data_IF_732114824253
#
_entry.id   IF_732114824253
#
_cell.length_a   1.000
_cell.length_b   1.000
_cell.length_c   1.000
_cell.angle_alpha   90.00
_cell.angle_beta   90.00
_cell.angle_gamma   90.00
#
_symmetry.space_group_name_H-M   'P 1'
#
loop_
_entity.id
_entity.type
_entity.pdbx_description
1 polymer ?
#
# COMPACT_ATOMS: atom_id res chain seq x y z
N UNK A 1 4.15 22.75 14.57
CA UNK A 1 3.46 22.33 15.46
C UNK A 1 2.92 20.98 14.34
N UNK A 2 3.38 19.73 14.59
CA UNK A 2 3.23 19.30 13.28
C UNK A 2 2.62 18.18 13.25
N UNK A 3 1.01 18.39 12.75
CA UNK A 3 0.42 17.23 12.54
C UNK A 3 1.05 15.96 11.95
N UNK A 4 1.77 14.34 12.27
CA UNK A 4 2.03 13.46 11.59
C UNK A 4 0.54 12.58 11.40
N UNK A 5 0.21 12.69 10.24
CA UNK A 5 -0.73 11.84 9.92
C UNK A 5 -0.42 10.63 9.90
N UNK A 6 -0.06 9.93 11.19
CA UNK A 6 0.00 8.24 11.43
C UNK A 6 -1.78 7.99 11.00
N UNK A 7 -1.31 7.07 10.26
CA UNK A 7 -2.11 5.35 10.27
C UNK A 7 -3.09 5.51 11.36
N UNK A 8 -3.91 5.44 11.72
CA UNK A 8 -4.64 4.75 12.94
C UNK A 8 -4.38 3.40 13.65
N UNK A 9 -3.34 3.58 14.95
CA UNK A 9 -3.03 2.36 14.94
C UNK A 9 -4.22 1.53 15.33
N UNK A 10 -4.32 0.36 15.21
CA UNK A 10 -5.04 -0.57 15.73
C UNK A 10 -4.80 -0.86 17.07
N UNK A 11 -5.68 -0.43 17.81
CA UNK A 11 -6.04 -1.71 18.87
C UNK A 11 -6.40 -2.94 18.57
N UNK A 12 -6.22 -3.77 19.16
CA UNK A 12 -6.61 -5.10 18.62
C UNK A 12 -7.17 -5.86 20.35
N UNK A 13 -8.21 -5.98 20.27
CA UNK A 13 -9.01 -6.13 21.89
C UNK A 13 -8.82 -8.13 21.74
N UNK A 14 -8.87 -8.88 22.92
CA UNK A 14 -9.33 -9.88 23.06
C UNK A 14 -7.81 -10.81 23.01
N UNK A 15 -6.83 -10.56 22.91
CA UNK A 15 -5.71 -10.83 22.70
C UNK A 15 -4.27 -10.27 24.26
N UNK A 16 -4.99 -9.53 25.01
CA UNK A 16 -4.09 -9.31 26.27
C UNK A 16 -3.79 -10.33 27.47
N UNK A 17 -4.32 -11.74 26.89
CA UNK A 17 -3.99 -12.61 28.07
C UNK A 17 -3.96 -13.71 27.21
N UNK A 18 -3.23 -14.33 27.69
CA UNK A 18 -2.47 -15.79 27.04
C UNK A 18 -2.83 -17.06 27.82
N UNK A 19 -3.29 -18.17 27.47
CA UNK A 19 -3.86 -19.13 27.91
C UNK A 19 -2.30 -20.09 28.76
N UNK A 20 -2.75 -20.24 30.03
CA UNK A 20 -1.75 -21.44 30.74
C UNK A 20 -2.39 -22.82 30.39
N UNK A 21 -1.06 -23.40 30.22
CA UNK A 21 -1.51 -24.76 29.66
C UNK A 21 -1.09 -25.89 31.09
N UNK A 22 -2.07 -26.57 31.17
CA UNK A 22 -2.61 -27.32 32.21
C UNK A 22 -1.20 -28.40 32.66
N UNK A 23 -0.92 -28.43 33.96
CA UNK A 23 -0.56 -29.48 34.38
C UNK A 23 -1.61 -30.83 34.24
N UNK A 24 -1.27 -31.49 33.58
CA UNK A 24 -1.87 -32.81 33.03
C UNK A 24 -3.55 -33.05 33.68
N UNK A 25 -4.37 -32.71 32.98
CA UNK A 25 -5.68 -33.58 32.96
C UNK A 25 -5.20 -35.33 32.51
N UNK A 26 -5.60 -35.76 33.38
CA UNK A 26 -5.30 -37.54 33.69
C UNK A 26 -6.00 -37.94 32.51
N UNK A 27 -6.71 -37.14 31.60
CA UNK A 27 -7.29 -37.56 30.42
C UNK A 27 -6.56 -37.68 29.02
N UNK A 28 -5.26 -36.84 29.03
CA UNK A 28 -4.20 -36.86 27.93
C UNK A 28 -3.31 -38.00 28.03
N UNK A 29 -3.65 -38.97 27.41
CA UNK A 29 -2.60 -40.41 27.17
C UNK A 29 -1.60 -40.06 26.18
N UNK A 30 -1.69 -39.01 25.12
CA UNK A 30 -0.98 -38.19 23.81
C UNK A 30 0.81 -38.54 24.11
N UNK A 31 1.36 -37.77 25.29
CA UNK A 31 2.66 -37.81 25.49
C UNK A 31 2.99 -38.45 26.74
N UNK A 32 4.18 -39.02 26.87
CA UNK A 32 5.10 -39.07 27.77
C UNK A 32 5.35 -37.48 29.11
N UNK A 33 4.97 -37.93 30.30
CA UNK A 33 5.17 -36.70 31.05
C UNK A 33 5.91 -35.90 30.92
N UNK A 34 7.64 -36.25 31.04
CA UNK A 34 9.00 -35.68 30.78
C UNK A 34 8.48 -34.72 29.26
N UNK A 35 7.82 -35.05 28.16
CA UNK A 35 7.60 -34.33 27.05
C UNK A 35 6.32 -33.00 27.66
N UNK A 36 5.25 -33.81 28.03
CA UNK A 36 4.39 -32.64 28.68
C UNK A 36 4.90 -31.74 29.95
N UNK A 37 5.83 -31.99 30.30
CA UNK A 37 6.53 -30.85 31.61
C UNK A 37 7.54 -30.05 30.68
N UNK A 38 8.33 -30.44 29.70
CA UNK A 38 8.75 -29.62 28.76
C UNK A 38 7.99 -28.86 27.97
N UNK A 39 6.78 -29.16 27.19
CA UNK A 39 5.98 -28.12 26.75
C UNK A 39 5.68 -27.25 27.88
N UNK A 40 5.10 -27.63 29.06
CA UNK A 40 4.66 -26.67 30.27
C UNK A 40 5.55 -25.80 30.10
N UNK A 41 6.49 -26.07 30.86
CA UNK A 41 7.83 -25.03 31.00
C UNK A 41 7.94 -24.26 29.81
N UNK A 42 7.93 -24.37 28.75
CA UNK A 42 8.48 -23.66 27.39
C UNK A 42 7.20 -22.88 27.20
N UNK A 43 5.87 -22.95 27.34
CA UNK A 43 4.46 -22.13 27.72
C UNK A 43 4.33 -21.36 28.14
N UNK A 44 4.67 -21.49 29.12
CA UNK A 44 5.43 -20.61 31.02
C UNK A 44 6.17 -19.68 30.42
N UNK A 45 7.27 -20.03 30.35
CA UNK A 45 8.66 -18.68 29.73
C UNK A 45 7.52 -17.95 28.48
N UNK A 46 7.22 -18.86 27.69
CA UNK A 46 6.63 -18.01 26.77
C UNK A 46 5.41 -16.56 26.58
N UNK A 47 5.00 -17.15 27.90
CA UNK A 47 3.39 -16.48 28.47
C UNK A 47 4.21 -15.32 29.54
N UNK A 48 5.71 -15.72 30.19
CA UNK A 48 6.43 -14.95 30.73
C UNK A 48 6.76 -13.63 29.85
N UNK A 49 7.58 -13.66 28.74
CA UNK A 49 8.14 -13.64 27.79
C UNK A 49 6.93 -12.00 26.98
N UNK A 50 5.78 -12.90 27.04
CA UNK A 50 4.48 -11.92 26.54
C UNK A 50 3.99 -10.76 27.47
N UNK A 51 4.10 -11.54 28.72
CA UNK A 51 3.49 -10.36 29.71
C UNK A 51 4.47 -9.15 29.96
N UNK A 52 5.57 -9.27 29.70
CA UNK A 52 7.10 -8.32 29.70
C UNK A 52 6.96 -7.77 28.65
N UNK A 53 6.01 -7.77 27.21
CA UNK A 53 6.08 -7.47 26.08
C UNK A 53 7.38 -8.01 25.37
N UNK A 54 8.55 -8.92 25.38
CA UNK A 54 8.93 -9.21 24.80
C UNK A 54 8.85 -10.29 24.04
N UNK A 55 8.25 -9.97 22.87
CA UNK A 55 7.55 -10.74 21.54
C UNK A 55 8.01 -11.58 21.06
N UNK A 56 9.53 -11.64 20.61
CA UNK A 56 10.32 -12.26 19.84
C UNK A 56 10.64 -14.07 20.92
N UNK A 57 10.88 -13.67 22.30
CA UNK A 57 11.16 -14.47 23.13
C UNK A 57 9.88 -15.47 23.24
N UNK A 58 8.80 -14.74 23.57
CA UNK A 58 7.50 -15.46 23.41
C UNK A 58 7.38 -15.87 21.83
N UNK A 59 7.27 -15.57 21.21
CA UNK A 59 7.65 -15.97 20.07
C UNK A 59 8.28 -17.58 19.32
N UNK A 60 9.56 -17.64 19.71
CA UNK A 60 10.92 -18.38 20.26
C UNK A 60 10.38 -19.80 21.19
N UNK A 61 9.55 -19.10 22.32
CA UNK A 61 9.24 -20.25 23.51
C UNK A 61 8.11 -21.38 22.73
N UNK A 62 7.00 -20.68 22.13
CA UNK A 62 5.65 -21.35 21.60
C UNK A 62 6.02 -22.15 20.74
N UNK A 63 7.31 -21.11 19.79
CA UNK A 63 7.51 -22.33 18.45
C UNK A 63 8.44 -23.60 19.03
N UNK A 64 8.96 -23.46 20.03
CA UNK A 64 9.26 -24.62 20.01
C UNK A 64 7.94 -25.40 21.06
N UNK A 65 7.70 -25.18 21.64
CA UNK A 65 6.10 -25.57 22.31
C UNK A 65 5.54 -26.57 21.35
N UNK A 66 5.40 -26.03 19.29
CA UNK A 66 4.42 -26.41 18.73
C UNK A 66 5.07 -27.56 18.00
N UNK A 67 6.87 -27.52 17.85
CA UNK A 67 7.28 -28.33 17.51
C UNK A 67 7.11 -30.26 18.21
N UNK A 68 6.99 -29.68 19.37
CA UNK A 68 6.68 -30.71 20.62
C UNK A 68 5.43 -31.27 20.35
N UNK A 69 4.48 -30.74 20.48
CA UNK A 69 2.80 -31.16 20.66
C UNK A 69 2.39 -29.76 19.37
N UNK A 70 2.42 -30.55 18.27
CA UNK A 70 1.34 -29.53 17.36
C UNK A 70 -0.30 -29.99 17.41
N UNK A 71 -0.69 -28.78 16.99
CA UNK A 71 -2.44 -28.62 17.03
C UNK A 71 -3.07 -28.41 18.24
N UNK A 72 -1.97 -28.69 19.12
CA UNK A 72 -1.94 -27.79 20.57
C UNK A 72 -3.46 -26.44 20.57
N UNK A 73 -4.26 -26.22 20.53
CA UNK A 73 -5.41 -24.93 20.73
C UNK A 73 -4.25 -23.64 21.51
N UNK A 74 -3.80 -24.42 22.75
CA UNK A 74 -3.72 -22.95 23.65
C UNK A 74 -1.97 -22.16 22.83
N UNK A 75 -1.24 -23.70 22.47
CA UNK A 75 0.12 -23.06 22.25
C UNK A 75 -0.35 -22.28 19.94
N UNK A 76 -1.20 -22.63 19.90
CA UNK A 76 -1.66 -22.23 18.24
C UNK A 76 -2.39 -21.10 18.72
N UNK A 77 -2.98 -20.59 19.53
CA UNK A 77 -3.79 -19.46 20.15
C UNK A 77 -2.61 -18.30 20.91
N UNK A 78 -1.84 -18.66 21.80
CA UNK A 78 -0.88 -18.00 22.03
C UNK A 78 0.40 -17.31 21.05
N UNK A 79 0.84 -18.60 20.55
CA UNK A 79 1.47 -17.95 19.34
C UNK A 79 1.33 -17.31 18.13
N UNK A 80 0.16 -17.37 18.08
CA UNK A 80 -0.56 -16.35 16.87
C UNK A 80 -0.99 -14.78 17.62
N UNK A 81 -1.10 -15.27 18.67
CA UNK A 81 -1.42 -13.62 19.61
C UNK A 81 0.00 -12.96 19.92
N UNK A 82 1.25 -13.55 20.21
CA UNK A 82 2.33 -13.30 19.57
C UNK A 82 2.85 -12.61 19.10
N UNK A 83 2.62 -13.68 17.41
CA UNK A 83 2.86 -12.54 16.45
C UNK A 83 2.32 -11.47 15.78
N UNK A 84 0.65 -11.61 16.22
CA UNK A 84 0.08 -10.35 16.14
C UNK A 84 0.90 -9.33 17.09
N UNK A 85 1.17 -9.69 17.99
CA UNK A 85 1.60 -8.65 19.19
C UNK A 85 2.90 -7.75 18.55
N UNK A 86 3.75 -8.61 18.35
CA UNK A 86 5.28 -8.40 17.66
C UNK A 86 4.70 -7.60 16.29
N UNK A 87 4.05 -7.94 15.34
CA UNK A 87 3.27 -7.18 14.42
C UNK A 87 2.93 -6.31 13.97
N UNK A 88 2.36 -5.44 15.02
CA UNK A 88 1.63 -4.21 16.16
C UNK A 88 2.87 -3.51 16.83
N UNK A 89 3.76 -4.25 17.32
CA UNK A 89 4.87 -3.40 17.96
C UNK A 89 5.87 -2.60 16.54
N UNK A 90 6.27 -3.62 15.47
CA UNK A 90 6.74 -3.37 14.45
C UNK A 90 6.40 -2.39 13.60
N UNK A 91 5.05 -2.04 13.35
CA UNK A 91 3.53 -1.33 13.10
C UNK A 91 4.25 0.61 13.93
N UNK A 92 4.50 0.34 14.62
CA UNK A 92 4.26 1.14 16.21
C UNK A 92 6.27 1.96 16.08
N UNK A 93 6.95 1.43 15.12
CA UNK A 93 8.23 1.57 15.28
C UNK A 93 8.88 3.02 14.87
N UNK A 94 9.50 3.99 15.51
CA UNK A 94 9.41 5.10 14.74
C UNK A 94 10.78 4.76 13.83
N UNK A 95 11.14 6.18 13.00
CA UNK A 95 12.50 6.37 11.67
C UNK A 95 13.85 5.92 12.56
N UNK A 96 13.62 6.09 14.06
CA UNK A 96 14.64 6.18 14.83
C UNK A 96 15.38 5.03 15.18
N UNK A 97 14.01 4.17 16.13
CA UNK A 97 14.29 3.12 16.14
C UNK A 97 14.21 2.20 15.00
N UNK A 98 14.29 2.30 13.83
CA UNK A 98 14.23 1.74 12.52
C UNK A 98 15.66 1.68 12.40
N UNK A 99 16.37 2.75 12.18
CA UNK A 99 17.79 3.11 11.65
C UNK A 99 18.96 2.67 12.80
N UNK A 100 18.70 2.25 13.96
CA UNK A 100 19.40 2.28 15.07
C UNK A 100 19.38 0.78 15.17
N UNK A 101 18.56 -0.20 15.10
CA UNK A 101 17.94 -1.49 15.26
C UNK A 101 17.49 -1.95 13.77
N UNK A 102 17.70 -2.03 12.81
CA UNK A 102 16.79 -2.73 11.59
C UNK A 102 17.28 -4.11 11.65
N UNK A 103 15.54 -4.33 11.36
CA UNK A 103 14.86 -6.00 11.15
C UNK A 103 15.72 -6.50 10.87
N UNK A 104 15.83 -7.88 11.15
CA UNK A 104 16.80 -8.60 10.73
C UNK A 104 15.60 -10.21 9.73
N UNK A 105 15.45 -9.54 8.94
CA UNK A 105 14.15 -10.16 7.77
C UNK A 105 12.76 -10.47 8.59
N UNK A 106 13.01 -9.93 9.78
CA UNK A 106 11.15 -10.37 10.08
C UNK A 106 10.41 -9.02 9.58
N UNK A 107 9.58 -9.36 8.45
CA UNK A 107 8.66 -8.37 7.78
C UNK A 107 7.00 -8.19 8.40
N UNK A 108 6.62 -7.38 8.89
CA UNK A 108 5.15 -7.71 9.23
C UNK A 108 3.88 -8.15 8.69
N UNK A 109 4.04 -8.06 7.55
CA UNK A 109 3.15 -9.16 6.12
C UNK A 109 3.42 -10.70 6.70
N UNK A 110 5.02 -11.14 6.90
CA UNK A 110 5.18 -12.36 7.37
C UNK A 110 4.54 -12.60 8.62
N UNK A 111 4.25 -11.70 9.30
CA UNK A 111 4.28 -12.23 10.88
C UNK A 111 2.96 -12.56 10.84
N UNK A 112 1.99 -11.57 9.91
CA UNK A 112 0.78 -11.46 9.77
C UNK A 112 0.22 -12.82 9.39
N UNK A 113 0.72 -13.41 8.31
CA UNK A 113 0.90 -14.22 7.50
C UNK A 113 1.03 -15.97 8.23
N UNK A 114 2.18 -16.08 9.44
CA UNK A 114 2.48 -16.81 10.02
C UNK A 114 1.12 -16.87 11.27
N UNK A 115 0.61 -16.51 11.76
CA UNK A 115 -0.85 -15.57 12.84
C UNK A 115 -1.70 -16.00 12.28
N UNK A 116 -2.14 -15.79 11.16
CA UNK A 116 -3.50 -16.05 10.27
C UNK A 116 -3.43 -17.87 9.96
N UNK A 117 -2.26 -18.50 9.46
CA UNK A 117 -1.64 -20.05 9.33
C UNK A 117 -1.92 -21.14 10.81
N UNK A 118 -1.51 -19.77 11.90
CA UNK A 118 -2.50 -20.69 13.86
C UNK A 118 -3.75 -20.24 13.63
N UNK A 119 -3.85 -19.15 13.41
CA UNK A 119 -5.32 -18.88 13.82
C UNK A 119 -6.84 -19.70 12.99
N UNK A 120 -6.27 -20.08 11.68
CA UNK A 120 -7.15 -21.06 10.85
C UNK A 120 -6.84 -22.03 11.36
N UNK A 121 -5.71 -22.86 11.65
CA UNK A 121 -5.46 -24.42 12.68
C UNK A 121 -6.28 -24.22 13.97
N UNK A 122 -6.39 -22.86 14.52
CA UNK A 122 -6.98 -23.21 15.98
C UNK A 122 -8.94 -22.86 16.08
N UNK A 123 -9.04 -22.31 14.73
CA UNK A 123 -10.47 -22.15 14.03
C UNK A 123 -10.91 -23.59 13.89
N UNK A 124 -10.46 -24.49 13.24
CA UNK A 124 -10.62 -25.85 12.66
C UNK A 124 -10.49 -26.84 14.16
N UNK A 125 -9.94 -26.50 15.00
CA UNK A 125 -9.90 -27.23 15.88
C UNK A 125 -11.11 -26.47 17.46
N UNK A 126 -11.14 -25.60 17.39
CA UNK A 126 -12.46 -24.78 18.25
C UNK A 126 -13.30 -24.24 17.52
N UNK A 127 -13.90 -24.31 16.81
CA UNK A 127 -14.89 -23.47 15.89
C UNK A 127 -16.01 -22.83 16.43
N UNK A 128 -16.01 -22.94 18.11
CA UNK A 128 -17.01 -22.63 18.50
C UNK A 128 -16.75 -21.82 19.41
N UNK A 129 -15.54 -21.50 19.31
CA UNK A 129 -14.50 -21.03 20.45
C UNK A 129 -14.42 -19.46 19.98
N UNK A 130 -14.84 -18.36 20.88
CA UNK A 130 -14.93 -16.77 20.62
C UNK A 130 -13.01 -16.34 20.03
N UNK A 131 -12.64 -17.35 20.97
CA UNK A 131 -10.90 -16.47 20.77
C UNK A 131 -10.36 -16.78 19.58
N UNK A 132 -10.60 -18.47 18.85
CA UNK A 132 -10.65 -18.75 17.71
C UNK A 132 -10.88 -17.81 16.23
N UNK A 133 -11.82 -17.07 16.65
CA UNK A 133 -12.38 -15.44 15.85
C UNK A 133 -11.64 -14.57 16.11
N UNK A 134 -11.68 -14.14 17.39
CA UNK A 134 -11.09 -12.61 18.02
C UNK A 134 -9.70 -13.01 16.73
N UNK A 135 -8.81 -14.11 17.30
CA UNK A 135 -7.24 -14.34 16.96
C UNK A 135 -7.44 -14.38 14.89
N UNK A 136 -8.55 -14.71 14.79
CA UNK A 136 -8.47 -14.94 12.81
C UNK A 136 -8.63 -13.36 12.47
N UNK A 137 -9.74 -12.60 13.28
CA UNK A 137 -9.73 -11.74 12.75
C UNK A 137 -8.69 -10.22 12.80
N UNK A 138 -8.04 -10.36 14.42
CA UNK A 138 -6.77 -9.88 14.42
C UNK A 138 -5.92 -10.16 13.73
N UNK A 139 -5.27 -10.81 12.83
CA UNK A 139 -4.33 -11.47 12.16
C UNK A 139 -4.68 -10.91 10.52
N UNK A 140 -6.00 -10.93 10.43
CA UNK A 140 -6.73 -10.34 9.20
C UNK A 140 -6.24 -9.18 9.14
N UNK A 141 -6.83 -8.61 10.23
CA UNK A 141 -6.67 -6.86 10.25
C UNK A 141 -5.18 -6.32 10.18
N UNK A 142 -4.05 -7.03 10.77
CA UNK A 142 -2.81 -6.86 10.49
C UNK A 142 -2.02 -7.03 9.21
N UNK A 143 -3.10 -7.68 8.13
CA UNK A 143 -2.82 -8.17 7.03
C UNK A 143 -3.26 -6.94 6.01
N UNK A 144 -4.30 -6.37 6.79
CA UNK A 144 -5.22 -5.39 6.03
C UNK A 144 -6.43 -5.74 5.51
N UNK A 145 -6.81 -7.12 5.28
CA UNK A 145 -7.65 -7.88 4.97
C UNK A 145 -9.07 -7.69 5.28
N UNK A 146 -9.36 -6.48 5.33
CA UNK A 146 -10.51 -6.24 6.08
C UNK A 146 -12.16 -6.43 6.07
N UNK A 147 -12.18 -6.49 4.61
CA UNK A 147 -13.77 -7.45 4.47
C UNK A 147 -13.77 -9.07 4.90
N UNK A 148 -12.58 -9.68 5.10
CA UNK A 148 -12.69 -11.21 5.40
C UNK A 148 -12.30 -11.25 7.02
N UNK A 149 -11.78 -9.99 7.61
CA UNK A 149 -11.54 -9.66 8.97
C UNK A 149 -13.47 -9.18 9.52
N UNK A 150 -14.17 -8.64 9.14
CA UNK A 150 -15.19 -8.07 9.35
C UNK A 150 -15.94 -9.18 9.03
N UNK A 151 -16.35 -10.08 8.14
CA UNK A 151 -16.80 -11.43 7.99
C UNK A 151 -16.51 -12.16 9.38
N UNK A 152 -15.38 -12.55 9.19
CA UNK A 152 -15.13 -13.46 10.31
C UNK A 152 -15.71 -13.07 11.53
N UNK A 153 -15.37 -11.51 12.19
CA UNK A 153 -16.10 -11.36 13.08
C UNK A 153 -17.63 -11.34 13.52
N UNK A 154 -18.14 -11.32 12.50
CA UNK A 154 -19.56 -11.36 12.06
C UNK A 154 -20.16 -12.43 12.57
N UNK A 155 -19.28 -13.63 12.22
CA UNK A 155 -19.32 -15.29 12.56
C UNK A 155 -19.11 -15.33 14.31
N UNK A 156 -18.35 -14.37 14.30
CA UNK A 156 -17.89 -15.15 15.76
C UNK A 156 -19.13 -14.40 16.74
N UNK A 157 -19.93 -13.01 16.62
CA UNK A 157 -20.47 -12.83 16.90
C UNK A 157 -21.87 -13.32 16.79
N UNK A 158 -22.35 -14.25 15.67
CA UNK A 158 -23.50 -14.97 15.87
C UNK A 158 -23.24 -16.62 16.78
N UNK A 159 -21.86 -16.82 17.30
CA UNK A 159 -22.31 -17.69 18.09
C UNK A 159 -21.95 -17.02 19.61
N UNK A 160 -21.22 -15.62 20.00
CA UNK A 160 -21.25 -15.19 21.23
C UNK A 160 -21.57 -13.90 21.01
N UNK A 161 -23.11 -13.66 20.74
CA UNK A 161 -23.90 -12.06 20.80
C UNK A 161 -23.36 -10.77 21.65
N UNK A 162 -22.74 -11.09 22.32
CA UNK A 162 -22.34 -10.11 23.92
C UNK A 162 -20.70 -10.42 24.27
N UNK A 163 -19.62 -10.62 23.12
CA UNK A 163 -18.25 -11.23 23.11
C UNK A 163 -18.36 -9.10 23.42
N UNK A 164 -17.76 -8.91 24.30
CA UNK A 164 -16.74 -7.42 24.52
C UNK A 164 -15.71 -7.59 22.74
N UNK A 165 -14.77 -8.08 22.74
CA UNK A 165 -13.31 -8.39 22.31
C UNK A 165 -14.06 -7.95 20.65
N UNK A 166 -14.65 -9.06 20.11
CA UNK A 166 -15.32 -8.69 18.93
C UNK A 166 -16.31 -7.72 18.42
N UNK A 167 -16.72 -7.21 19.25
CA UNK A 167 -17.84 -5.68 19.07
C UNK A 167 -17.01 -4.93 19.24
N UNK A 168 -15.58 -5.10 20.22
CA UNK A 168 -14.35 -3.80 20.43
C UNK A 168 -13.64 -3.88 19.02
N UNK A 169 -12.95 -4.79 18.24
CA UNK A 169 -12.49 -4.83 16.97
C UNK A 169 -13.45 -4.90 15.81
N UNK A 170 -14.55 -4.67 15.81
CA UNK A 170 -15.45 -4.69 14.98
C UNK A 170 -15.52 -3.07 14.51
N UNK A 171 -16.14 -2.20 15.65
CA UNK A 171 -15.99 -1.02 15.77
C UNK A 171 -14.69 0.01 15.91
N UNK A 172 -13.41 -0.82 15.82
CA UNK A 172 -12.01 -0.11 15.43
C UNK A 172 -12.17 -0.07 13.96
N UNK A 173 -12.73 -1.66 13.49
CA UNK A 173 -12.89 -1.98 11.76
C UNK A 173 -13.68 -0.97 11.13
N UNK A 174 -15.10 -0.60 11.85
CA UNK A 174 -15.41 0.41 11.21
C UNK A 174 -15.15 1.83 10.95
N UNK A 175 -14.14 1.94 12.26
CA UNK A 175 -13.50 3.44 11.75
C UNK A 175 -12.77 3.61 10.90
N UNK A 176 -11.93 2.86 9.90
CA UNK A 176 -10.92 2.91 9.02
C UNK A 176 -11.53 2.35 7.58
N UNK A 177 -12.91 1.74 7.56
CA UNK A 177 -13.85 0.96 6.77
C UNK A 177 -14.37 2.16 5.89
N UNK A 178 -14.13 2.58 4.24
CA UNK A 178 -15.22 3.62 4.19
C UNK A 178 -16.83 3.23 4.06
N UNK A 179 -16.96 4.70 3.96
CA UNK A 179 -18.70 4.39 4.40
C UNK A 179 -19.72 3.75 3.44
N UNK A 180 -19.18 3.48 2.46
CA UNK A 180 -20.09 2.92 1.33
C UNK A 180 -20.03 1.14 1.56
N UNK A 181 -19.23 0.88 2.71
CA UNK A 181 -19.13 -0.65 2.63
C UNK A 181 -20.02 -1.23 3.98
N UNK A 182 -20.25 -0.04 4.61
CA UNK A 182 -20.91 0.05 6.19
C UNK A 182 -22.76 -0.76 5.55
N UNK A 183 -22.83 -0.85 4.51
CA UNK A 183 -24.17 -1.48 4.63
C UNK A 183 -24.46 -2.74 3.47
N UNK A 184 -24.67 -3.89 3.98
CA UNK A 184 -24.69 -4.87 3.85
C UNK A 184 -26.41 -5.10 4.57
N UNK A 185 -27.21 -5.03 2.96
CA UNK A 185 -29.21 -5.56 2.93
C UNK A 185 -29.24 -4.87 1.97
N UNK A 186 -29.24 -5.59 0.50
CA UNK A 186 -30.72 -5.48 -0.59
C UNK A 186 -30.41 -4.69 -1.68
N UNK A 187 -29.07 -5.19 -2.54
CA UNK A 187 -28.86 -4.63 -3.76
C UNK A 187 -28.36 -5.99 -4.41
N UNK A 188 -29.03 -6.17 -5.66
CA UNK A 188 -28.74 -7.57 -6.56
C UNK A 188 -27.19 -7.70 -6.63
N UNK A 189 -26.77 -9.25 -6.35
CA UNK A 189 -25.09 -9.37 -6.61
C UNK A 189 -25.04 -8.89 -7.76
N UNK A 190 -23.98 -7.95 -7.47
CA UNK A 190 -23.10 -6.97 -9.09
C UNK A 190 -22.36 -8.37 -9.43
N UNK A 191 -22.29 -9.23 -10.58
CA UNK A 191 -21.89 -9.38 -11.48
C UNK A 191 -20.29 -9.28 -11.93
N UNK A 192 -18.89 -9.79 -11.10
CA UNK A 192 -17.73 -9.15 -11.73
C UNK A 192 -17.57 -9.24 -12.65
N UNK A 193 -18.64 -9.27 -14.00
CA UNK A 193 -18.42 -8.76 -15.08
C UNK A 193 -18.23 -7.54 -15.96
N UNK A 194 -18.31 -6.49 -15.15
CA UNK A 194 -17.86 -4.89 -15.16
C UNK A 194 -16.61 -4.45 -14.30
N UNK A 195 -15.61 -5.58 -13.81
CA UNK A 195 -14.43 -4.84 -12.92
C UNK A 195 -13.09 -5.05 -13.68
N UNK A 196 -12.45 -3.93 -13.18
CA UNK A 196 -11.46 -3.81 -14.19
C UNK A 196 -10.11 -4.43 -13.52
N UNK A 197 -9.95 -5.72 -14.05
CA UNK A 197 -8.67 -7.20 -13.09
C UNK A 197 -7.55 -6.38 -12.72
N UNK A 198 -7.35 -5.12 -13.22
CA UNK A 198 -5.90 -4.43 -12.81
C UNK A 198 -6.05 -3.87 -11.02
N UNK A 199 -7.17 -2.72 -11.14
CA UNK A 199 -7.88 -1.96 -10.27
C UNK A 199 -8.87 -2.80 -9.31
N UNK A 200 -9.47 -3.95 -9.65
CA UNK A 200 -10.47 -4.95 -9.22
C UNK A 200 -11.64 -3.84 -8.59
N UNK A 201 -12.06 -2.88 -9.64
CA UNK A 201 -12.94 -1.89 -9.57
C UNK A 201 -13.54 -1.75 -10.56
N UNK A 202 -15.19 -1.17 -10.89
CA UNK A 202 -15.89 -1.14 -11.58
C UNK A 202 -14.97 0.23 -12.80
N UNK A 203 -15.08 -0.62 -14.41
CA UNK A 203 -14.27 -0.75 -15.19
C UNK A 203 -15.01 1.51 -15.91
N UNK A 204 -13.94 2.17 -15.26
CA UNK A 204 -13.98 3.61 -15.64
C UNK A 204 -13.23 4.41 -17.06
N UNK A 205 -14.03 4.74 -17.81
CA UNK A 205 -13.47 4.89 -19.15
C UNK A 205 -13.23 3.59 -19.95
N UNK A 206 -13.72 2.23 -20.19
CA UNK A 206 -13.10 1.91 -20.01
C UNK A 206 -12.18 1.30 -22.08
N UNK A 207 -11.34 0.25 -22.14
CA UNK A 207 -10.52 0.55 -22.67
C UNK A 207 -10.21 -1.33 -23.25
N UNK A 208 -10.44 -1.56 -24.15
CA UNK A 208 -10.48 -3.11 -24.81
C UNK A 208 -9.08 -3.23 -25.71
N UNK A 209 -8.51 -4.39 -25.47
CA UNK A 209 -6.92 -4.49 -25.82
C UNK A 209 -7.11 -5.34 -27.23
N UNK A 210 -6.27 -5.27 -28.28
CA UNK A 210 -6.30 -6.03 -29.27
C UNK A 210 -6.40 -7.50 -29.06
N UNK A 211 -6.24 -8.19 -27.58
CA UNK A 211 -6.23 -8.95 -27.45
C UNK A 211 -7.79 -9.75 -26.73
N UNK A 212 -8.66 -8.87 -26.92
CA UNK A 212 -10.12 -9.00 -26.15
C UNK A 212 -10.40 -8.37 -24.78
N UNK A 213 -9.35 -8.31 -23.93
CA UNK A 213 -9.43 -7.73 -22.79
C UNK A 213 -9.56 -6.77 -22.60
N UNK A 214 -10.43 -5.85 -21.43
CA UNK A 214 -10.94 -4.46 -21.18
C UNK A 214 -10.39 -4.24 -20.11
N UNK A 215 -10.18 -3.14 -19.87
CA UNK A 215 -9.29 -2.27 -18.73
C UNK A 215 -9.98 -0.99 -18.25
N UNK A 216 -9.75 -0.33 -17.20
CA UNK A 216 -9.70 0.99 -16.91
C UNK A 216 -8.89 1.40 -17.85
N UNK A 217 -9.05 2.82 -18.66
CA UNK A 217 -8.09 3.15 -19.71
C UNK A 217 -6.66 3.62 -19.01
N UNK A 218 -6.67 4.40 -18.05
CA UNK A 218 -5.61 4.76 -16.87
C UNK A 218 -4.80 3.50 -15.97
N UNK A 219 -6.18 2.53 -16.03
CA UNK A 219 -4.84 1.31 -15.56
C UNK A 219 -3.98 0.11 -16.48
N UNK A 220 -4.26 0.42 -17.57
CA UNK A 220 -4.12 -0.15 -18.82
C UNK A 220 -3.09 0.86 -18.73
N UNK A 221 -2.97 2.12 -19.39
CA UNK A 221 -1.34 3.17 -19.67
C UNK A 221 -0.77 2.79 -18.39
N UNK A 222 -1.09 2.16 -17.02
CA UNK A 222 0.05 2.65 -16.06
C UNK A 222 0.59 0.89 -15.74
N UNK A 223 -0.01 -0.56 -16.56
CA UNK A 223 0.24 -1.38 -16.58
C UNK A 223 1.71 -1.58 -17.99
N UNK A 224 1.05 -1.18 -19.50
CA UNK A 224 2.18 -0.97 -20.11
C UNK A 224 3.32 0.44 -19.70
N UNK A 225 3.32 0.94 -18.84
CA UNK A 225 4.62 1.87 -17.89
C UNK A 225 5.86 0.58 -17.78
N UNK A 226 5.19 -0.48 -17.01
CA UNK A 226 6.04 -1.95 -17.05
C UNK A 226 6.65 -3.01 -17.95
N UNK A 227 5.70 -2.49 -19.06
CA UNK A 227 5.84 -3.49 -19.90
C UNK A 227 4.82 -3.10 -21.20
N UNK A 228 4.65 -3.05 -22.47
CA UNK A 228 3.89 -3.42 -23.61
C UNK A 228 3.17 -4.40 -23.54
N UNK A 229 2.19 -4.71 -22.46
CA UNK A 229 1.84 -6.90 -22.45
C UNK A 229 0.25 -6.23 -22.05
N UNK A 230 -0.10 -7.12 -22.23
CA UNK A 230 -2.15 -7.28 -21.89
C UNK A 230 -1.22 -7.83 -20.41
N UNK A 231 -2.24 -7.15 -19.15
CA UNK A 231 -2.21 -7.41 -18.22
C UNK A 231 -3.04 -8.79 -17.86
N UNK A 232 -3.55 -9.37 -18.58
CA UNK A 232 -4.14 -10.24 -18.28
C UNK A 232 -3.62 -11.65 -18.91
N UNK A 233 -3.42 -11.77 -20.21
CA UNK A 233 -3.19 -12.73 -21.17
C UNK A 233 -1.70 -12.33 -21.26
N UNK A 234 -0.82 -11.42 -21.22
CA UNK A 234 0.39 -11.07 -21.67
C UNK A 234 1.03 -11.01 -23.10
N UNK A 235 0.10 -10.79 -23.92
CA UNK A 235 -0.03 -10.80 -25.08
C UNK A 235 0.31 -9.22 -25.67
N UNK A 236 1.59 -8.99 -26.39
CA UNK A 236 2.18 -7.61 -26.61
C UNK A 236 1.58 -6.78 -27.49
N UNK A 237 1.38 -5.84 -26.56
CA UNK A 237 -0.11 -4.29 -26.98
C UNK A 237 0.98 -3.20 -27.90
N UNK A 238 0.42 -3.39 -28.91
CA UNK A 238 0.87 -2.08 -29.81
C UNK A 238 -0.18 -0.60 -29.69
N UNK A 239 -0.32 -0.43 -28.68
CA UNK A 239 -1.11 0.63 -28.23
C UNK A 239 -0.69 1.76 -27.93
N UNK A 240 -1.35 3.37 -28.17
CA UNK A 240 -0.87 4.30 -27.62
C UNK A 240 -2.39 5.19 -27.16
N UNK A 241 -1.43 6.44 -26.04
CA UNK A 241 -2.99 6.98 -25.70
C UNK A 241 -3.95 7.45 -26.77
N UNK A 242 -3.47 7.69 -28.15
CA UNK A 242 -3.87 8.28 -29.30
C UNK A 242 -4.68 6.99 -30.10
N UNK A 243 -4.75 6.02 -30.02
CA UNK A 243 -5.16 4.53 -30.81
C UNK A 243 -5.87 3.72 -29.95
N UNK A 244 -6.07 4.25 -28.56
CA UNK A 244 -6.65 3.35 -27.57
C UNK A 244 -7.43 4.49 -27.49
N UNK A 245 -8.94 3.87 -28.00
CA UNK A 245 -10.42 4.50 -27.90
C UNK A 245 -10.84 3.79 -26.56
N UNK A 246 -11.44 4.95 -25.79
CA UNK A 246 -12.82 4.22 -25.29
C UNK A 246 -13.68 3.39 -25.88
N UNK A 247 -14.28 2.38 -24.87
CA UNK A 247 -15.13 1.34 -25.84
C UNK A 247 -16.79 2.29 -25.16
N UNK A 248 -17.10 2.51 -26.10
CA UNK A 248 -18.37 3.73 -26.19
C UNK A 248 -19.76 2.82 -25.61
N UNK A 249 -19.40 1.95 -26.04
CA UNK A 249 -20.93 1.08 -26.03
C UNK A 249 -20.81 0.40 -24.54
N UNK A 250 -19.53 -0.49 -23.72
CA UNK A 250 -19.21 -0.73 -22.32
C UNK A 250 -19.34 0.25 -21.71
N UNK A 251 -18.77 1.81 -21.81
CA UNK A 251 -18.87 2.79 -20.97
C UNK A 251 -20.82 3.34 -20.95
N UNK A 252 -21.47 2.93 -22.19
CA UNK A 252 -22.71 3.28 -21.75
C UNK A 252 -23.58 2.50 -20.97
N UNK A 253 -23.22 1.49 -20.85
CA UNK A 253 -23.70 0.43 -20.36
C UNK A 253 -23.43 0.35 -18.79
N UNK A 254 -22.44 0.56 -18.61
CA UNK A 254 -21.87 0.69 -17.37
C UNK A 254 -22.54 1.83 -16.29
N UNK A 255 -22.65 2.87 -17.30
CA UNK A 255 -23.27 4.01 -16.56
C UNK A 255 -24.77 3.86 -16.73
N UNK A 256 -25.66 3.33 -17.33
CA UNK A 256 -26.41 3.35 -17.24
C UNK A 256 -27.03 2.08 -16.10
N UNK A 257 -26.51 0.95 -16.05
CA UNK A 257 -26.59 0.01 -14.88
C UNK A 257 -26.14 0.18 -13.48
N UNK A 258 -24.83 1.06 -13.03
CA UNK A 258 -24.10 1.58 -12.34
C UNK A 258 -23.70 2.79 -12.11
N UNK A 259 -24.73 3.71 -11.93
CA UNK A 259 -24.45 5.35 -12.27
C UNK A 259 -23.79 5.85 -10.84
N UNK A 260 -24.36 5.46 -9.74
CA UNK A 260 -23.71 6.11 -8.80
C UNK A 260 -22.20 5.67 -8.47
N UNK A 261 -21.98 4.08 -8.42
CA UNK A 261 -20.48 3.68 -8.98
C UNK A 261 -19.31 4.41 -9.47
N UNK A 262 -19.83 4.49 -11.23
CA UNK A 262 -19.51 5.49 -11.81
C UNK A 262 -19.30 6.98 -11.46
N UNK A 263 -20.12 7.17 -11.24
CA UNK A 263 -19.81 8.71 -10.19
C UNK A 263 -18.89 8.82 -9.60
N UNK A 264 -18.50 7.69 -8.68
CA UNK A 264 -17.33 7.89 -7.61
C UNK A 264 -16.14 7.29 -8.12
N UNK A 265 -15.87 6.73 -9.24
CA UNK A 265 -14.99 6.48 -9.90
C UNK A 265 -14.31 7.45 -10.89
N UNK A 266 -15.28 8.33 -11.54
CA UNK A 266 -15.26 9.72 -11.58
C UNK A 266 -14.03 10.61 -10.95
N UNK A 267 -15.14 10.89 -9.90
CA UNK A 267 -14.43 11.58 -8.42
C UNK A 267 -13.01 10.84 -7.92
N UNK A 268 -12.78 10.06 -7.99
CA UNK A 268 -11.34 9.53 -7.76
C UNK A 268 -10.47 9.95 -8.54
N UNK A 269 -11.00 9.93 -9.65
CA UNK A 269 -10.18 10.07 -11.00
C UNK A 269 -9.66 11.59 -12.09
N UNK A 270 -10.74 12.01 -11.36
CA UNK A 270 -10.53 13.99 -11.07
C UNK A 270 -10.02 14.33 -10.02
N UNK A 271 -10.40 13.50 -9.05
CA UNK A 271 -8.87 14.07 -7.95
C UNK A 271 -7.43 13.64 -7.95
N UNK A 272 -7.09 12.60 -8.71
CA UNK A 272 -5.72 11.80 -8.96
C UNK A 272 -5.72 12.87 -10.25
N UNK A 273 -5.91 13.32 -10.75
CA UNK A 273 -5.45 14.48 -11.97
C UNK A 273 -5.65 15.88 -11.54
N UNK A 274 -6.39 16.47 -10.59
CA UNK A 274 -6.02 17.18 -9.94
C UNK A 274 -4.63 17.40 -9.39
N UNK A 275 -4.80 16.62 -8.61
CA UNK A 275 -3.07 16.65 -7.44
C UNK A 275 -2.06 16.85 -8.94
N UNK A 276 -2.43 15.81 -10.09
CA UNK A 276 -1.49 16.22 -10.77
C UNK A 276 -0.92 17.39 -11.87
N UNK A 277 -2.19 18.19 -11.77
CA UNK A 277 -2.12 19.71 -12.46
C UNK A 277 -1.45 20.84 -11.57
N UNK A 278 -1.21 20.83 -10.32
CA UNK A 278 -1.06 21.94 -9.18
C UNK A 278 0.50 21.48 -8.72
N UNK A 279 1.13 20.32 -9.09
CA UNK A 279 2.45 19.62 -8.17
C UNK A 279 3.39 19.30 -9.71
N UNK A 280 4.62 19.55 -9.28
CA UNK A 280 5.46 19.59 -10.62
C UNK A 280 6.68 18.75 -10.23
N UNK A 281 6.30 17.54 -11.45
CA UNK A 281 7.31 16.63 -11.01
C UNK A 281 9.05 17.03 -11.46
N UNK A 282 9.50 16.39 -9.93
CA UNK A 282 11.33 16.96 -10.23
C UNK A 282 12.25 15.87 -10.28
N UNK A 283 12.69 15.91 -11.79
CA UNK A 283 13.89 14.87 -11.86
C UNK A 283 15.18 16.13 -11.06
N UNK A 284 15.84 15.21 -10.79
CA UNK A 284 16.76 15.17 -9.53
C UNK A 284 18.63 15.63 -10.71
N UNK A 285 19.04 16.17 -10.54
CA UNK A 285 20.49 16.82 -11.48
C UNK A 285 21.19 17.93 -11.42
N UNK A 286 22.19 17.72 -11.67
CA UNK A 286 23.24 19.21 -11.71
C UNK A 286 22.54 20.72 -11.88
N UNK A 287 22.98 21.70 -11.68
CA UNK A 287 22.21 22.75 -11.93
C UNK A 287 21.99 23.29 -13.19
N UNK A 288 20.66 23.77 -13.67
CA UNK A 288 20.73 23.71 -15.13
C UNK A 288 19.86 25.74 -15.04
N UNK A 289 20.28 25.96 -15.96
CA UNK A 289 19.75 27.56 -16.43
C UNK A 289 19.18 27.76 -17.36
N UNK A 290 18.06 28.71 -17.45
CA UNK A 290 16.99 28.42 -18.16
C UNK A 290 17.50 28.59 -19.80
N UNK A 291 16.85 28.59 -20.76
CA UNK A 291 17.44 28.39 -22.38
C UNK A 291 18.45 27.65 -22.84
N UNK A 292 18.45 26.84 -21.96
CA UNK A 292 19.16 25.32 -22.15
C UNK A 292 18.41 23.95 -22.69
N UNK A 293 19.25 23.78 -24.03
CA UNK A 293 19.05 22.60 -24.57
C UNK A 293 20.37 21.29 -23.61
N UNK A 294 19.78 20.12 -23.84
CA UNK A 294 20.17 18.72 -22.99
C UNK A 294 19.87 17.72 -23.47
N UNK A 295 20.19 16.82 -23.47
CA UNK A 295 19.43 15.18 -23.73
C UNK A 295 20.34 14.29 -22.78
N UNK A 296 18.87 13.59 -22.25
CA UNK A 296 18.95 13.17 -21.19
C UNK A 296 18.27 11.33 -21.61
N UNK A 297 19.15 10.48 -20.72
CA UNK A 297 18.90 9.06 -21.18
C UNK A 297 18.47 8.88 -20.03
N UNK A 298 16.84 8.42 -19.58
CA UNK A 298 16.42 7.44 -18.37
C UNK A 298 16.43 6.42 -18.28
N UNK A 299 16.86 5.63 -17.73
CA UNK A 299 17.08 4.49 -17.51
C UNK A 299 16.43 4.09 -16.05
N UNK A 300 16.35 4.59 -15.18
CA UNK A 300 16.05 4.52 -13.93
C UNK A 300 14.32 4.05 -13.67
N UNK A 301 14.19 3.16 -12.95
CA UNK A 301 12.57 2.85 -12.97
C UNK A 301 11.59 4.13 -12.90
N UNK A 302 11.75 5.01 -11.53
CA UNK A 302 11.22 5.29 -11.11
C UNK A 302 10.87 6.74 -12.26
N UNK A 303 12.08 6.89 -12.51
CA UNK A 303 11.86 8.40 -13.53
C UNK A 303 11.11 8.01 -15.23
N UNK A 304 11.10 6.92 -15.41
CA UNK A 304 10.06 5.66 -16.42
C UNK A 304 8.79 6.25 -16.26
N UNK A 305 8.51 6.33 -15.08
CA UNK A 305 7.07 6.47 -14.77
C UNK A 305 6.58 7.78 -15.48
N UNK A 306 7.59 8.60 -14.41
CA UNK A 306 7.82 10.07 -14.58
C UNK A 306 7.26 11.02 -15.69
N UNK A 307 8.12 10.42 -16.75
CA UNK A 307 8.17 10.78 -17.89
C UNK A 307 6.70 10.28 -19.06
N UNK A 308 6.19 9.35 -18.92
CA UNK A 308 5.69 8.65 -19.35
C UNK A 308 4.12 9.68 -18.83
N UNK A 309 4.23 9.65 -17.62
CA UNK A 309 2.75 10.94 -17.07
C UNK A 309 3.10 12.26 -17.55
N UNK A 310 3.91 12.97 -17.61
CA UNK A 310 4.77 14.11 -18.05
C UNK A 310 4.13 14.02 -19.36
N UNK A 311 4.92 12.96 -20.46
CA UNK A 311 4.17 13.12 -22.05
C UNK A 311 2.57 12.98 -22.00
N UNK A 312 1.69 12.29 -20.97
CA UNK A 312 0.56 12.38 -21.03
C UNK A 312 -0.11 13.46 -20.72
N UNK A 313 0.67 14.67 -19.96
CA UNK A 313 0.12 15.81 -19.28
C UNK A 313 0.86 16.93 -20.03
N UNK A 314 1.34 17.86 -19.48
CA UNK A 314 1.56 19.26 -20.10
C UNK A 314 2.92 19.38 -20.60
N UNK A 315 3.81 17.99 -20.65
CA UNK A 315 5.13 17.87 -21.51
C UNK A 315 6.11 18.70 -20.35
N UNK A 316 5.81 19.58 -19.23
CA UNK A 316 7.14 19.45 -18.74
C UNK A 316 7.21 18.92 -16.97
N UNK A 317 8.52 19.53 -16.42
CA UNK A 317 8.71 18.89 -14.92
C UNK A 317 9.69 19.62 -14.45
N UNK A 318 10.41 19.91 -13.48
CA UNK A 318 11.32 20.55 -12.44
C UNK A 318 12.26 20.12 -12.87
N UNK A 319 13.40 20.59 -13.24
CA UNK A 319 15.12 19.92 -12.80
C UNK A 319 15.44 21.03 -11.74
N UNK A 320 16.36 20.32 -10.68
CA UNK A 320 16.80 20.36 -9.19
C UNK A 320 18.01 19.84 -9.35
N UNK A 321 18.66 20.72 -8.21
CA UNK A 321 20.04 20.29 -7.49
C UNK A 321 19.48 20.00 -6.14
N UNK A 322 20.57 18.90 -5.54
CA UNK A 322 20.04 18.94 -4.34
C UNK A 322 21.21 19.74 -3.18
N UNK A 323 20.85 19.81 -1.93
CA UNK A 323 21.96 20.16 -1.32
C UNK A 323 22.48 18.82 -0.33
N UNK A 324 24.14 19.14 -0.20
CA UNK A 324 24.84 17.90 -0.09
C UNK A 324 24.72 18.17 1.15
N UNK A 325 24.44 18.86 2.29
CA UNK A 325 24.53 18.42 3.38
C UNK A 325 23.17 17.93 3.75
N UNK A 326 22.44 17.73 3.35
CA UNK A 326 20.72 17.46 3.85
C UNK A 326 19.92 16.69 3.02
N UNK A 327 20.73 16.66 1.96
CA UNK A 327 20.09 15.72 0.49
C UNK A 327 18.94 16.29 0.19
N UNK A 328 18.00 17.47 0.67
CA UNK A 328 17.03 18.01 0.17
C UNK A 328 17.10 18.68 -1.29
N UNK A 329 15.94 18.81 -2.16
CA UNK A 329 16.07 19.92 -3.16
C UNK A 329 16.47 21.28 -2.49
N UNK A 330 17.17 22.16 -3.43
CA UNK A 330 17.53 23.20 -3.00
C UNK A 330 16.23 24.47 -3.60
N UNK A 331 16.52 24.70 -2.56
CA UNK A 331 14.82 26.07 -3.22
C UNK A 331 14.44 26.84 -4.20
N UNK A 332 15.23 26.58 -5.66
CA UNK A 332 14.78 27.06 -6.85
C UNK A 332 15.55 25.74 -7.70
N UNK A 333 14.38 25.66 -8.67
CA UNK A 333 14.36 24.66 -9.83
C UNK A 333 14.35 25.82 -10.87
N UNK A 334 14.39 24.97 -12.09
CA UNK A 334 14.13 25.23 -13.55
C UNK A 334 13.01 24.68 -14.27
N UNK A 335 12.14 25.13 -14.79
CA UNK A 335 10.99 24.60 -15.44
C UNK A 335 11.85 23.99 -16.64
N UNK A 336 11.44 22.72 -17.34
CA UNK A 336 11.87 21.80 -18.47
C UNK A 336 10.91 21.03 -19.02
N UNK A 337 10.54 21.49 -20.61
CA UNK A 337 9.58 21.22 -21.28
C UNK A 337 10.57 20.06 -22.25
N UNK A 338 9.81 18.92 -22.41
CA UNK A 338 10.05 17.43 -23.44
C UNK A 338 10.11 17.94 -24.57
N UNK A 339 11.24 17.94 -25.70
CA UNK A 339 10.80 18.21 -26.87
C UNK A 339 10.60 17.34 -27.85
N UNK A 340 11.39 16.28 -27.51
CA UNK A 340 11.40 15.02 -28.25
C UNK A 340 11.65 14.06 -27.49
N UNK A 341 11.09 13.03 -27.63
CA UNK A 341 10.98 11.54 -26.68
C UNK A 341 10.66 10.36 -27.34
N UNK A 342 12.10 9.60 -27.81
CA UNK A 342 12.45 8.44 -28.24
C UNK A 342 12.11 7.09 -27.23
N UNK A 343 11.09 6.75 -26.62
CA UNK A 343 11.40 5.35 -26.30
C UNK A 343 11.64 3.92 -27.09
N UNK A 344 12.41 3.01 -25.90
CA UNK A 344 13.54 2.16 -26.50
C UNK A 344 12.86 0.93 -26.10
N UNK A 345 13.03 -0.39 -26.76
CA UNK A 345 12.20 -1.55 -26.62
C UNK A 345 12.51 -1.96 -25.41
N UNK A 346 13.12 -1.70 -24.33
CA UNK A 346 13.25 -2.31 -23.27
C UNK A 346 12.79 -0.99 -21.66
N UNK A 347 12.06 -0.04 -22.28
CA UNK A 347 11.27 0.43 -21.89
C UNK A 347 12.09 1.88 -21.40
N UNK A 348 13.39 1.89 -21.73
CA UNK A 348 14.08 3.11 -21.41
C UNK A 348 14.00 4.16 -22.53
N UNK A 349 14.32 5.76 -22.26
CA UNK A 349 13.57 6.88 -22.55
C UNK A 349 14.67 7.64 -23.03
N UNK A 350 15.27 7.92 -24.51
CA UNK A 350 16.04 9.32 -24.51
C UNK A 350 15.52 10.38 -24.84
N UNK A 351 15.74 11.56 -24.07
CA UNK A 351 14.88 12.86 -24.53
C UNK A 351 15.47 13.66 -24.31
N UNK A 352 15.28 14.44 -25.45
CA UNK A 352 15.30 16.14 -25.19
C UNK A 352 14.49 16.82 -25.10
N UNK A 353 15.38 17.81 -23.84
CA UNK A 353 14.86 18.99 -23.20
C UNK A 353 15.22 20.47 -23.46
N UNK A 354 14.55 21.66 -23.43
CA UNK A 354 14.75 22.90 -23.50
C UNK A 354 14.25 23.41 -21.76
N UNK A 355 15.05 23.89 -21.13
CA UNK A 355 14.64 24.76 -19.87
C UNK A 355 14.23 26.44 -20.38
N UNK A 356 12.90 26.54 -19.38
CA UNK A 356 12.26 27.74 -19.90
C UNK A 356 12.78 28.82 -18.92
N UNK A 357 12.63 28.74 -17.64
CA UNK A 357 12.34 29.56 -16.71
C UNK A 357 12.29 29.24 -15.55
N UNK A 358 12.75 30.16 -14.23
CA UNK A 358 13.22 29.59 -12.59
C UNK A 358 12.00 29.36 -11.96
N UNK A 359 11.69 28.27 -10.82
CA UNK A 359 10.67 28.99 -10.23
C UNK A 359 11.08 28.39 -8.78
N UNK A 360 10.88 28.13 -7.47
CA UNK A 360 10.84 28.09 -6.45
C UNK A 360 10.13 27.41 -5.69
N UNK A 361 10.74 26.28 -5.10
CA UNK A 361 9.91 25.09 -4.48
C UNK A 361 9.56 25.68 -3.38
N UNK A 362 7.81 25.93 -2.91
CA UNK A 362 7.51 26.42 -1.60
C UNK A 362 7.26 25.13 -0.88
N UNK A 363 7.10 23.88 -1.73
CA UNK A 363 7.07 22.27 -0.69
C UNK A 363 6.96 21.39 -1.71
N UNK A 364 8.14 20.25 -1.18
CA UNK A 364 8.48 18.94 -1.89
C UNK A 364 7.98 18.02 -1.35
N UNK A 365 7.49 16.55 -1.77
CA UNK A 365 7.37 15.56 -1.16
C UNK A 365 7.38 14.36 -2.26
N UNK A 366 7.80 13.20 -1.76
CA UNK A 366 7.92 11.79 -2.67
C UNK A 366 6.10 11.15 -2.56
N UNK A 367 6.68 10.79 -4.67
CA UNK A 367 5.60 10.35 -5.11
C UNK A 367 5.68 9.76 -5.87
N UNK A 368 5.25 8.09 -5.71
CA UNK A 368 5.97 6.57 -6.34
C UNK A 368 7.09 6.75 -6.47
N UNK A 369 7.97 7.48 -5.67
CA UNK A 369 9.42 7.14 -5.90
C UNK A 369 10.37 7.99 -6.61
N UNK A 370 9.57 9.46 -7.09
CA UNK A 370 10.18 10.65 -7.42
C UNK A 370 9.50 11.39 -6.22
N UNK A 371 10.43 12.81 -6.86
CA UNK A 371 10.17 13.97 -5.73
C UNK A 371 9.32 14.62 -7.07
N UNK A 372 8.17 15.42 -5.97
CA UNK A 372 7.12 16.33 -6.57
C UNK A 372 7.34 17.36 -5.52
N UNK A 373 7.11 18.80 -6.26
CA UNK A 373 6.75 19.53 -5.89
C UNK A 373 5.63 20.73 -5.81
N UNK A 374 5.13 21.18 -5.08
CA UNK A 374 4.27 22.37 -5.27
C UNK A 374 5.63 23.77 -5.63
N UNK A 375 4.93 24.91 -6.62
CA UNK A 375 6.19 25.91 -6.99
C UNK A 375 5.65 27.08 -7.56
N UNK A 376 6.04 27.98 -6.73
CA UNK A 376 5.90 29.61 -7.43
C UNK A 376 7.40 30.06 -8.52
N UNK A 377 6.54 30.80 -9.36
CA UNK A 377 6.90 30.81 -10.29
C UNK A 377 8.12 32.52 -10.33
N UNK A 378 9.03 32.33 -10.78
CA UNK A 378 10.03 33.74 -10.53
C UNK A 378 9.67 34.66 -11.27
N UNK A 379 9.30 35.82 -11.52
CA UNK A 379 9.45 37.19 -12.42
C UNK A 379 11.09 37.65 -12.49
N UNK A 380 10.81 37.82 -13.41
CA UNK A 380 12.29 38.35 -13.90
C UNK A 380 12.05 39.89 -13.88
N UNK A 381 12.89 41.42 -13.09
CA UNK A 381 12.56 42.18 -13.27
C UNK A 381 13.93 42.93 -14.41
N UNK A 382 13.00 42.92 -15.13
CA UNK A 382 13.50 44.03 -16.84
C UNK A 382 14.65 45.01 -16.16
N UNK A 383 15.76 45.08 -16.94
CA UNK A 383 16.75 46.41 -16.42
C UNK A 383 15.92 47.72 -17.35
N UNK A 384 15.88 48.81 -16.08
CA UNK A 384 15.69 49.73 -16.40
C UNK A 384 15.99 50.69 -17.42
N UNK A 385 15.98 50.59 -18.98
CA UNK A 385 16.86 51.23 -19.82
C UNK A 385 18.02 50.86 -20.87
N UNK A 386 17.92 51.49 -21.93
CA UNK A 386 18.50 50.76 -23.14
C UNK A 386 20.33 51.53 -22.70
N UNK A 387 21.01 51.55 -21.66
CA UNK A 387 22.70 52.58 -21.57
C UNK A 387 23.50 50.80 -21.33
N UNK A 388 23.41 49.86 -21.77
CA UNK A 388 24.29 48.43 -21.46
C UNK A 388 24.66 47.83 -22.64
N UNK A 389 24.09 48.58 -23.83
CA UNK A 389 24.57 48.17 -25.66
C UNK A 389 25.36 48.53 -25.71
N UNK A 390 26.63 49.17 -25.05
CA UNK A 390 28.09 49.12 -25.41
C UNK A 390 28.66 48.52 -24.53
N UNK A 391 29.00 47.11 -24.88
CA UNK A 391 30.34 46.60 -24.95
C UNK A 391 30.40 45.43 -25.54
N UNK A 392 30.58 45.20 -26.58
CA UNK A 392 31.01 43.90 -27.31
C UNK A 392 32.43 43.52 -27.42
#
# INVERSE_FOLDING_TARGET
MSNEDSLPAFTFFGLDEVENYGLISEADNSLPIDIHNQVFQLVEKGNESFKESRFEEAVSSYSKANSIKPLNPIVLGNRSAAYIRLGQYLKQRSASISESSPLNGVDMSMLGELALKDADKLMNLQSSSVKSYTTKACALMLLERYEVARDTILSGLQIDPFSDPLRSNLQELEKVMPTSMRKTHGKAERSDDFDCTVCLKLLYEPATTPCGHTFCRSCLFQSMDRGNKCPLCRTVIYMTPRTCAVSVTLNNIIQKNFPEEYAERKAEQDTLVHLGNESMPLFVMDVIIPCQKLSLHIFEPRYRLMVRRIMEGNHRMGMVALDTATGSPVDVACEVEITECDPLPDGRFVLELESHRRCRIVKAWDQDGYRVAEVDWVTDIPPQSDQEKADV
#
